data_IF_822391099109
#
_entry.id   IF_822391099109
#
_cell.length_a   1.000
_cell.length_b   1.000
_cell.length_c   1.000
_cell.angle_alpha   90.00
_cell.angle_beta   90.00
_cell.angle_gamma   90.00
#
_symmetry.space_group_name_H-M   'P 1'
#
loop_
_entity.id
_entity.type
_entity.pdbx_description
1 polymer ?
#
# COMPACT_ATOMS: atom_id res chain seq x y z
N UNK A 1 -9.26 9.77 -9.85
CA UNK A 1 -8.77 10.03 -8.60
C UNK A 1 -8.61 8.46 -7.19
N UNK A 2 -7.80 8.58 -7.28
CA UNK A 2 -7.16 7.57 -5.90
C UNK A 2 -8.14 7.62 -4.48
N UNK A 3 -9.01 6.61 -3.93
CA UNK A 3 -9.94 7.30 -2.41
C UNK A 3 -8.73 7.52 -1.71
N UNK A 4 -9.12 7.68 -0.64
CA UNK A 4 -8.14 8.03 0.71
C UNK A 4 -7.88 6.53 1.47
N UNK A 5 -8.93 5.75 0.82
CA UNK A 5 -8.72 4.16 1.68
C UNK A 5 -7.87 3.23 0.61
N UNK A 6 -7.29 3.65 -0.83
CA UNK A 6 -6.92 3.21 -1.24
C UNK A 6 -5.20 3.48 -1.29
N UNK A 7 -5.26 4.78 -1.09
CA UNK A 7 -3.62 5.45 -0.89
C UNK A 7 -3.45 4.87 0.36
N UNK A 8 -4.21 4.94 1.48
CA UNK A 8 -3.92 4.46 2.47
C UNK A 8 -3.71 2.66 2.57
N UNK A 9 -3.99 1.71 1.80
CA UNK A 9 -3.83 0.50 1.36
C UNK A 9 -2.57 0.45 0.56
N UNK A 10 -2.42 1.31 -0.32
CA UNK A 10 -1.19 1.34 -0.65
C UNK A 10 0.32 1.49 -0.15
N UNK A 11 -0.02 2.03 0.90
CA UNK A 11 1.34 2.71 1.69
C UNK A 11 1.55 1.70 2.43
N UNK A 12 0.33 0.82 3.07
CA UNK A 12 0.49 -0.27 4.23
C UNK A 12 1.05 -1.29 3.27
N UNK A 13 0.30 -1.68 2.54
CA UNK A 13 1.23 -2.34 1.46
C UNK A 13 2.62 -2.61 1.31
N UNK A 14 3.06 -1.18 0.76
CA UNK A 14 4.46 -0.86 1.35
C UNK A 14 5.27 -0.89 2.02
N UNK A 15 4.85 -0.57 3.33
CA UNK A 15 5.42 -0.95 4.12
C UNK A 15 5.44 -2.43 4.72
N UNK A 16 4.93 -3.50 4.48
CA UNK A 16 4.67 -5.05 4.67
C UNK A 16 5.89 -4.96 3.78
N UNK A 17 6.27 -4.72 2.92
CA UNK A 17 7.54 -4.75 1.28
C UNK A 17 8.33 -4.19 2.23
N UNK A 18 8.62 -3.34 2.34
CA UNK A 18 9.91 -2.69 3.28
C UNK A 18 10.55 -3.70 4.38
N UNK A 19 9.17 -4.49 5.13
CA UNK A 19 9.51 -5.12 6.71
C UNK A 19 10.06 -6.30 6.05
N UNK A 20 9.40 -7.01 4.90
CA UNK A 20 9.74 -8.10 3.90
C UNK A 20 11.21 -7.93 3.80
N UNK A 21 11.44 -6.73 3.19
CA UNK A 21 13.29 -6.40 2.23
C UNK A 21 13.97 -6.79 3.78
N UNK A 22 13.70 -6.09 4.81
CA UNK A 22 14.38 -6.05 6.15
C UNK A 22 14.74 -7.43 6.50
N UNK A 23 14.08 -8.87 6.22
CA UNK A 23 13.94 -10.21 6.09
C UNK A 23 15.12 -10.57 5.42
N UNK A 24 14.97 -10.35 3.95
CA UNK A 24 15.56 -10.76 3.03
C UNK A 24 17.17 -10.61 3.48
N UNK A 25 18.07 -11.92 3.21
CA UNK A 25 20.15 -11.61 3.44
C UNK A 25 19.89 -10.87 2.61
N UNK A 26 21.43 -10.01 3.21
CA UNK A 26 22.12 -9.33 2.42
C UNK A 26 22.32 -9.62 1.07
N UNK A 27 21.75 -9.04 -0.41
CA UNK A 27 22.15 -9.59 -1.14
C UNK A 27 22.97 -8.40 -1.09
N UNK A 28 24.48 -8.68 -1.49
CA UNK A 28 25.65 -7.64 -1.86
C UNK A 28 25.47 -7.68 -3.21
N UNK A 29 24.77 -8.12 -4.29
CA UNK A 29 24.69 -7.85 -5.79
C UNK A 29 23.58 -7.46 -5.89
N UNK A 30 22.70 -7.17 -5.51
CA UNK A 30 21.06 -6.72 -5.52
C UNK A 30 19.96 -5.85 -4.48
N UNK A 31 19.78 -4.65 -5.45
CA UNK A 31 19.28 -3.70 -4.66
C UNK A 31 17.77 -3.32 -5.25
N UNK A 32 17.20 -3.02 -4.12
CA UNK A 32 15.70 -3.50 -3.90
C UNK A 32 14.76 -2.25 -3.90
N UNK A 33 14.67 -1.92 -4.44
CA UNK A 33 13.40 -0.28 -4.13
C UNK A 33 12.21 -0.17 -4.39
N UNK A 34 11.48 0.36 -3.01
CA UNK A 34 10.02 0.42 -3.70
C UNK A 34 9.51 1.64 -3.91
N UNK A 35 8.95 2.06 -4.94
CA UNK A 35 8.64 3.09 -5.43
C UNK A 35 6.73 3.30 -5.47
N UNK A 36 6.04 4.41 -4.77
CA UNK A 36 4.68 5.23 -5.75
C UNK A 36 5.04 6.07 -6.67
N UNK A 37 3.74 6.11 -7.58
CA UNK A 37 3.89 7.39 -8.80
C UNK A 37 5.11 6.93 -9.72
N UNK A 38 5.35 5.89 -9.85
CA UNK A 38 6.46 5.66 -10.72
C UNK A 38 5.93 5.74 -12.00
N UNK A 39 6.26 6.92 -12.56
CA UNK A 39 6.02 6.78 -14.05
C UNK A 39 6.96 5.48 -15.12
N UNK A 40 5.99 4.72 -15.62
CA UNK A 40 6.82 3.46 -17.03
C UNK A 40 6.21 4.42 -18.20
N UNK A 41 6.99 4.08 -18.66
CA UNK A 41 6.77 4.55 -20.34
C UNK A 41 7.61 4.15 -21.43
N UNK A 42 6.99 3.98 -22.57
CA UNK A 42 7.75 3.10 -23.54
C UNK A 42 7.24 1.78 -23.68
N UNK A 43 5.70 1.91 -23.33
CA UNK A 43 5.22 0.48 -23.65
C UNK A 43 5.04 -0.18 -25.25
N UNK A 44 4.69 -1.39 -25.11
CA UNK A 44 4.94 -1.84 -26.08
C UNK A 44 3.71 -3.12 -26.61
N UNK A 45 3.57 -3.35 -28.30
CA UNK A 45 2.45 -4.19 -28.63
C UNK A 45 1.24 -3.22 -28.44
N UNK A 46 -0.07 -3.86 -28.13
CA UNK A 46 -1.62 -2.62 -28.09
C UNK A 46 -1.52 -1.66 -27.21
N UNK A 47 -0.31 -1.21 -26.09
CA UNK A 47 -0.04 -0.25 -25.12
C UNK A 47 0.74 0.82 -25.75
N UNK A 48 1.73 0.92 -27.03
CA UNK A 48 2.90 1.06 -27.66
C UNK A 48 2.69 2.67 -27.35
N UNK A 49 3.83 3.52 -26.85
CA UNK A 49 4.13 4.45 -26.61
C UNK A 49 2.87 4.98 -25.21
N UNK A 50 2.50 4.20 -24.88
CA UNK A 50 1.86 4.67 -23.41
C UNK A 50 2.42 4.55 -21.97
N UNK A 51 2.00 5.36 -21.22
CA UNK A 51 2.49 5.51 -20.06
C UNK A 51 1.68 4.86 -19.20
N UNK A 52 2.19 4.37 -18.14
CA UNK A 52 1.40 3.43 -16.78
C UNK A 52 2.08 4.03 -15.63
N UNK A 53 1.39 3.97 -14.30
CA UNK A 53 1.77 4.34 -13.21
C UNK A 53 1.20 3.29 -11.94
N UNK A 54 1.91 2.37 -11.96
CA UNK A 54 1.47 1.12 -11.22
C UNK A 54 1.30 2.08 -9.47
N UNK A 55 0.34 1.38 -8.61
CA UNK A 55 -0.23 2.22 -7.18
C UNK A 55 1.44 1.75 -6.55
N UNK A 56 2.02 0.62 -6.40
CA UNK A 56 3.20 0.08 -5.95
C UNK A 56 4.06 -0.47 -6.85
N UNK A 57 5.35 -0.26 -7.15
CA UNK A 57 6.16 -0.98 -8.00
C UNK A 57 7.64 -1.38 -7.29
N UNK A 58 8.22 -2.13 -7.52
CA UNK A 58 9.47 -2.58 -6.84
C UNK A 58 10.38 -2.85 -8.13
N UNK A 59 11.51 -2.04 -7.60
CA UNK A 59 12.55 -2.24 -8.62
C UNK A 59 13.30 -2.77 -8.43
N UNK A 60 14.28 -3.05 -8.94
CA UNK A 60 15.26 -4.45 -8.64
C UNK A 60 16.55 -3.83 -9.60
N UNK A 61 17.55 -3.91 -8.97
CA UNK A 61 19.41 -3.69 -9.80
C UNK A 61 20.15 -4.57 -9.37
N UNK A 62 20.63 -5.52 -10.36
CA UNK A 62 21.38 -6.64 -10.43
C UNK A 62 22.89 -5.49 -10.31
N UNK A 63 24.22 -6.33 -10.20
CA UNK A 63 25.62 -5.76 -10.25
C UNK A 63 25.89 -5.44 -11.70
N UNK A 64 26.47 -4.29 -12.38
CA UNK A 64 26.62 -4.26 -13.52
C UNK A 64 25.20 -3.46 -14.47
N UNK A 65 24.32 -3.57 -13.72
CA UNK A 65 23.23 -2.83 -14.19
C UNK A 65 23.61 -1.19 -13.76
N UNK A 66 23.14 -0.39 -15.13
CA UNK A 66 23.42 1.11 -14.31
C UNK A 66 21.90 1.41 -14.18
N UNK A 67 20.81 0.86 -14.39
CA UNK A 67 19.42 1.69 -14.23
C UNK A 67 18.54 0.28 -13.02
N UNK A 68 17.70 1.18 -12.56
CA UNK A 68 16.76 0.45 -11.67
C UNK A 68 15.44 0.17 -12.70
N UNK A 69 15.39 -0.85 -12.52
CA UNK A 69 14.02 -2.12 -13.76
C UNK A 69 13.03 -2.38 -13.01
N UNK A 70 12.12 -2.21 -13.19
CA UNK A 70 10.43 -2.25 -12.57
C UNK A 70 10.52 -3.94 -12.93
N UNK A 71 10.56 -4.63 -12.21
CA UNK A 71 10.10 -6.03 -12.26
C UNK A 71 8.68 -6.59 -11.41
N UNK A 72 8.24 -6.13 -10.63
CA UNK A 72 6.74 -6.10 -10.11
C UNK A 72 6.06 -4.77 -10.19
N UNK A 73 5.12 -5.11 -9.93
CA UNK A 73 3.85 -4.34 -10.01
C UNK A 73 2.77 -4.55 -9.45
N UNK A 74 1.75 -3.50 -8.59
CA UNK A 74 0.54 -3.80 -7.74
C UNK A 74 0.05 -2.76 -7.95
N UNK A 75 -1.33 -3.02 -8.22
CA UNK A 75 -2.57 -2.78 -8.40
C UNK A 75 -4.10 -3.05 -7.61
N UNK A 76 -4.28 -1.68 -6.97
CA UNK A 76 -5.67 -1.95 -5.65
C UNK A 76 -6.92 -1.22 -6.46
N UNK A 77 -7.42 -1.77 -6.72
CA UNK A 77 -8.98 -1.51 -7.16
C UNK A 77 -10.31 -1.54 -5.73
N UNK A 78 -10.62 -0.35 -5.57
CA UNK A 78 -12.00 -0.24 -4.74
C UNK A 78 -13.42 -0.15 -5.21
N UNK A 79 -13.06 -0.07 -6.68
CA UNK A 79 -14.19 0.57 -6.89
C UNK A 79 -15.15 0.08 -8.73
N UNK A 80 -12.97 -0.29 -9.06
CA UNK A 80 -12.81 -0.62 -10.70
C UNK A 80 -13.54 -2.00 -10.87
N UNK A 81 -14.33 -2.73 -11.83
CA UNK A 81 -14.54 -3.84 -12.73
C UNK A 81 -13.18 -4.84 -12.37
N UNK A 82 -13.36 -5.57 -12.32
CA UNK A 82 -12.61 -6.76 -12.35
C UNK A 82 -11.59 -7.11 -13.74
N UNK A 83 -12.62 -7.11 -15.00
CA UNK A 83 -12.20 -7.00 -15.88
C UNK A 83 -11.27 -6.42 -16.82
N UNK A 84 -11.63 -4.93 -16.19
CA UNK A 84 -10.54 -3.70 -16.15
C UNK A 84 -8.99 -3.52 -15.39
N UNK A 85 -9.11 -3.98 -13.95
CA UNK A 85 -7.95 -4.38 -13.42
C UNK A 85 -7.78 -5.57 -14.38
N UNK A 86 -7.62 -6.53 -14.26
CA UNK A 86 -7.17 -7.91 -15.23
C UNK A 86 -6.53 -7.27 -16.69
N UNK A 87 -7.17 -6.31 -17.13
CA UNK A 87 -6.53 -5.52 -18.60
C UNK A 87 -5.52 -4.70 -17.97
N UNK A 88 -5.38 -4.21 -16.52
CA UNK A 88 -4.09 -3.57 -16.25
C UNK A 88 -3.03 -4.32 -16.06
N UNK A 89 -3.11 -5.66 -15.25
CA UNK A 89 -2.04 -6.68 -15.37
C UNK A 89 -1.59 -7.37 -16.89
N UNK A 90 -2.27 -7.29 -17.69
CA UNK A 90 -2.13 -7.72 -18.74
C UNK A 90 -0.64 -6.80 -19.83
N UNK A 91 -1.99 -5.42 -19.56
CA UNK A 91 -0.55 -3.91 -20.04
C UNK A 91 0.40 -4.25 -19.28
N UNK A 92 0.79 -3.73 -17.97
CA UNK A 92 1.78 -4.19 -17.44
C UNK A 92 3.13 -5.54 -18.15
N UNK A 93 2.28 -6.47 -17.80
CA UNK A 93 2.78 -7.99 -17.87
C UNK A 93 3.55 -7.94 -20.28
N UNK A 94 2.41 -7.76 -20.61
CA UNK A 94 2.62 -7.78 -22.18
C UNK A 94 3.30 -6.49 -22.87
N UNK A 95 2.91 -5.23 -22.13
CA UNK A 95 3.25 -4.40 -22.81
C UNK A 95 4.79 -3.77 -21.93
N UNK A 96 5.43 -4.22 -21.40
CA UNK A 96 6.92 -3.52 -20.58
C UNK A 96 7.21 -4.96 -20.34
N UNK A 97 8.54 -5.34 -21.13
CA UNK A 97 9.21 -6.86 -21.19
C UNK A 97 10.20 -6.93 -19.83
N UNK A 98 10.36 -5.95 -18.65
CA UNK A 98 10.88 -6.03 -17.54
C UNK A 98 10.05 -6.47 -16.33
N UNK A 99 8.85 -6.08 -16.61
CA UNK A 99 7.56 -6.54 -15.83
C UNK A 99 7.39 -8.15 -15.61
N UNK A 100 7.96 -8.87 -14.38
CA UNK A 100 7.61 -10.09 -14.70
C UNK A 100 6.20 -10.83 -13.56
N UNK A 101 5.78 -10.01 -12.47
CA UNK A 101 4.78 -9.94 -11.60
C UNK A 101 3.73 -8.75 -11.77
N UNK A 102 2.64 -9.00 -11.72
CA UNK A 102 1.86 -8.14 -11.29
C UNK A 102 0.86 -8.98 -9.93
N UNK A 103 0.48 -7.94 -9.21
CA UNK A 103 -0.39 -8.36 -8.21
C UNK A 103 -1.66 -7.21 -8.25
N UNK A 104 -2.69 -7.65 -8.41
CA UNK A 104 -4.18 -7.23 -7.91
C UNK A 104 -4.47 -7.39 -6.72
N UNK A 105 -5.05 -6.18 -6.24
CA UNK A 105 -5.68 -5.98 -5.15
C UNK A 105 -7.39 -5.42 -5.94
N UNK A 106 -8.42 -6.26 -5.20
CA UNK A 106 -9.54 -5.92 -5.11
C UNK A 106 -10.38 -5.64 -4.04
N UNK A 107 -11.03 -4.81 -3.65
CA UNK A 107 -12.63 -4.66 -2.51
C UNK A 107 -13.72 -4.10 -2.98
N UNK A 108 -14.65 -5.29 -2.42
CA UNK A 108 -15.73 -4.71 -2.94
C UNK A 108 -16.06 -3.79 -1.24
N UNK A 109 -16.89 -3.08 -1.56
CA UNK A 109 -17.35 -2.02 -1.04
C UNK A 109 -19.16 -2.15 -0.78
N UNK A 110 -19.85 -2.30 0.31
CA UNK A 110 -21.34 -2.14 0.06
C UNK A 110 -22.10 -1.44 1.58
N UNK A 111 -22.37 -0.60 1.20
CA UNK A 111 -23.00 -0.07 0.12
C UNK A 111 -21.43 0.57 -0.53
N UNK A 112 -21.31 0.96 -2.43
CA UNK A 112 -20.32 1.29 -2.98
C UNK A 112 -20.38 2.99 -2.50
N UNK A 113 -19.21 3.85 -1.43
CA UNK A 113 -19.62 5.01 -1.14
C UNK A 113 -18.26 5.64 -1.98
N UNK A 114 -18.80 7.12 -2.09
CA UNK A 114 -18.02 8.22 -2.62
C UNK A 114 -17.72 9.18 -1.34
N UNK A 115 -16.20 9.36 -1.32
CA UNK A 115 -15.88 10.35 -0.52
C UNK A 115 -16.75 11.08 -0.01
N UNK A 116 -17.62 11.71 1.19
CA UNK A 116 -17.83 12.94 1.51
C UNK A 116 -17.42 14.25 0.84
N UNK A 117 -16.13 14.62 1.04
CA UNK A 117 -15.05 15.50 1.01
C UNK A 117 -16.04 16.69 -0.01
N UNK A 118 -16.72 15.90 -1.07
CA UNK A 118 -17.75 17.11 -2.18
C UNK A 118 -18.77 17.85 -1.48
N UNK A 119 -19.31 16.94 -0.38
CA UNK A 119 -20.72 17.49 0.78
C UNK A 119 -20.16 18.41 1.64
N UNK A 120 -18.55 18.70 1.67
CA UNK A 120 -18.22 19.13 3.36
C UNK A 120 -18.48 20.52 3.18
N UNK A 121 -18.43 21.40 3.67
CA UNK A 121 -18.10 22.61 3.71
C UNK A 121 -17.27 23.32 4.65
N UNK A 122 -16.38 24.46 4.49
CA UNK A 122 -14.78 24.88 4.83
C UNK A 122 -14.78 24.74 6.16
N UNK A 123 -16.40 24.80 7.32
CA UNK A 123 -16.58 24.31 8.68
C UNK A 123 -16.73 23.19 9.16
N UNK A 124 -17.42 22.11 8.09
CA UNK A 124 -17.30 20.85 8.18
C UNK A 124 -16.19 20.60 8.44
N UNK A 125 -15.11 21.18 7.74
CA UNK A 125 -13.73 20.68 7.50
C UNK A 125 -12.72 21.48 8.56
N UNK A 126 -12.96 22.31 9.33
CA UNK A 126 -12.75 22.91 10.44
C UNK A 126 -12.66 21.96 11.41
N UNK A 127 -14.28 21.49 11.66
CA UNK A 127 -14.83 21.13 12.73
C UNK A 127 -14.14 19.64 12.91
N UNK A 128 -13.46 18.76 11.39
CA UNK A 128 -13.13 17.70 11.26
C UNK A 128 -11.97 17.52 11.84
N UNK A 129 -11.06 18.87 11.52
CA UNK A 129 -9.81 18.97 12.19
C UNK A 129 -10.01 19.10 13.65
N UNK A 130 -10.85 19.89 14.42
CA UNK A 130 -10.96 20.12 15.66
C UNK A 130 -11.34 19.08 16.45
N UNK A 131 -12.33 17.86 15.49
CA UNK A 131 -12.56 16.94 16.17
C UNK A 131 -11.43 15.79 16.55
N UNK A 132 -10.42 15.63 17.97
CA UNK A 132 -9.67 15.19 18.53
C UNK A 132 -9.62 13.62 17.85
N UNK A 133 -11.05 13.08 17.63
CA UNK A 133 -11.20 11.68 17.97
C UNK A 133 -12.25 11.22 16.99
N UNK A 134 -12.21 11.42 15.66
CA UNK A 134 -13.11 10.76 14.98
C UNK A 134 -13.34 9.34 15.25
N UNK A 135 -14.58 9.20 15.77
CA UNK A 135 -15.24 8.11 16.51
C UNK A 135 -15.31 6.94 15.28
N UNK A 136 -14.50 6.12 14.06
CA UNK A 136 -14.86 4.92 13.67
C UNK A 136 -15.51 4.04 14.48
N UNK A 137 -16.98 3.20 13.91
CA UNK A 137 -17.69 2.63 14.39
C UNK A 137 -17.10 0.97 13.27
N UNK A 138 -16.23 0.63 13.35
CA UNK A 138 -16.18 -0.87 12.85
C UNK A 138 -16.87 -2.04 13.44
N UNK A 139 -17.73 -2.53 13.58
CA UNK A 139 -18.81 -3.78 13.65
C UNK A 139 -17.09 -4.89 13.97
N UNK A 140 -17.71 -5.55 14.95
CA UNK A 140 -16.52 -6.43 15.18
C UNK A 140 -16.41 -7.68 14.52
N UNK A 141 -17.44 -7.92 13.50
CA UNK A 141 -17.52 -8.99 12.20
C UNK A 141 -17.77 -7.81 10.77
N UNK A 142 -16.34 -7.95 10.53
CA UNK A 142 -16.43 -6.96 9.17
C UNK A 142 -15.13 -6.01 9.05
N UNK A 143 -15.11 -5.25 8.20
CA UNK A 143 -14.04 -3.90 7.73
C UNK A 143 -14.73 -2.68 7.40
N UNK A 144 -15.89 -1.95 8.27
CA UNK A 144 -16.87 -0.82 7.73
C UNK A 144 -17.61 -0.98 7.79
N UNK A 145 -18.99 -0.27 8.21
CA UNK A 145 -18.68 1.18 7.13
C UNK A 145 -17.76 1.60 8.39
N UNK A 146 -16.66 3.14 7.19
CA UNK A 146 -15.95 3.70 8.23
C UNK A 146 -17.21 5.23 8.31
N UNK A 147 -17.54 5.09 9.29
CA UNK A 147 -18.41 6.89 9.75
C UNK A 147 -17.57 7.55 10.33
N UNK A 148 -17.88 8.83 10.12
CA UNK A 148 -17.06 9.88 10.72
C UNK A 148 -18.28 10.73 11.30
N UNK A 149 -18.43 11.40 11.81
CA UNK A 149 -19.38 12.75 12.19
C UNK A 149 -20.97 12.47 11.02
N UNK A 150 -21.17 11.16 11.65
CA UNK A 150 -22.48 10.58 10.71
C UNK A 150 -22.50 10.45 9.20
N UNK A 151 -21.34 11.47 8.46
CA UNK A 151 -20.81 10.88 6.93
C UNK A 151 -19.84 9.28 7.01
N UNK A 152 -20.54 8.64 6.10
CA UNK A 152 -19.41 7.50 5.76
C UNK A 152 -18.96 8.16 4.28
N UNK A 153 -17.52 7.55 5.02
CA UNK A 153 -16.23 7.73 4.01
C UNK A 153 -15.75 6.52 3.15
N UNK A 154 -16.33 5.68 3.45
CA UNK A 154 -16.61 4.34 2.85
C UNK A 154 -17.63 2.87 3.26
N UNK A 155 -18.17 2.30 2.68
CA UNK A 155 -19.03 1.35 2.87
C UNK A 155 -17.97 -0.20 3.65
N UNK A 156 -18.79 -0.99 4.14
CA UNK A 156 -18.38 -2.17 4.16
C UNK A 156 -17.67 -2.80 3.35
N UNK A 157 -16.58 -3.52 3.77
CA UNK A 157 -15.76 -4.13 2.64
C UNK A 157 -15.96 -5.54 3.27
N UNK A 158 -16.99 -6.00 1.94
CA UNK A 158 -17.58 -7.47 2.16
C UNK A 158 -16.54 -8.71 1.37
N UNK A 159 -15.83 -8.01 -0.02
CA UNK A 159 -14.83 -9.13 0.09
C UNK A 159 -13.42 -8.24 -0.83
N UNK A 160 -12.19 -8.83 -0.23
CA UNK A 160 -11.06 -8.41 -0.61
C UNK A 160 -10.39 -9.88 -0.86
N UNK A 161 -9.83 -9.27 -2.48
CA UNK A 161 -9.49 -10.35 -3.07
C UNK A 161 -8.15 -9.99 -3.63
N UNK A 162 -6.78 -11.22 -3.74
CA UNK A 162 -5.53 -11.04 -4.36
C UNK A 162 -5.73 -11.99 -5.31
N UNK A 163 -4.78 -11.67 -6.54
CA UNK A 163 -4.85 -12.55 -7.65
C UNK A 163 -3.00 -11.98 -8.30
N UNK A 164 -2.58 -12.84 -8.19
CA UNK A 164 -1.00 -12.74 -8.92
C UNK A 164 -1.13 -13.33 -10.20
N UNK A 165 -0.61 -12.72 -11.38
CA UNK A 165 -0.25 -12.56 -12.56
C UNK A 165 1.52 -12.59 -13.01
N UNK A 166 1.45 -13.45 -14.04
CA UNK A 166 3.20 -13.67 -14.27
C UNK A 166 2.87 -13.80 -15.96
N UNK A 167 4.22 -13.44 -16.51
CA UNK A 167 4.33 -13.55 -17.88
C UNK A 167 4.42 -14.88 -18.30
N UNK A 168 4.01 -15.79 -19.03
CA UNK A 168 4.62 -17.20 -19.63
C UNK A 168 5.16 -17.08 -19.86
N UNK A 169 6.43 -18.06 -19.51
CA UNK A 169 7.72 -18.11 -20.40
C UNK A 169 7.84 -18.44 -22.15
N UNK A 170 6.88 -19.29 -22.24
CA UNK A 170 6.94 -19.75 -23.54
C UNK A 170 6.35 -18.93 -24.36
N UNK A 171 4.53 -18.44 -24.36
CA UNK A 171 4.00 -17.42 -24.93
C UNK A 171 4.23 -16.00 -24.40
N UNK A 172 4.86 -15.62 -24.17
CA UNK A 172 5.09 -13.93 -23.47
C UNK A 172 3.78 -13.49 -22.88
N UNK A 173 2.80 -14.14 -22.73
CA UNK A 173 1.68 -13.69 -22.44
C UNK A 173 1.20 -13.54 -21.13
N UNK A 174 0.30 -12.48 -21.03
CA UNK A 174 -0.12 -12.86 -19.45
C UNK A 174 -1.22 -13.58 -18.93
N UNK A 175 -0.57 -14.45 -17.90
CA UNK A 175 -1.34 -15.75 -17.27
C UNK A 175 -1.70 -15.31 -15.69
N UNK A 176 -2.72 -15.53 -15.74
CA UNK A 176 -3.15 -15.43 -13.62
C UNK A 176 -2.53 -16.90 -13.36
N UNK A 177 -1.74 -16.92 -12.27
CA UNK A 177 -0.90 -17.70 -11.44
C UNK A 177 -1.53 -17.81 -10.38
N UNK A 178 -2.29 -19.21 -10.26
CA UNK A 178 -2.99 -20.31 -9.49
C UNK A 178 -4.56 -19.42 -8.98
N UNK A 179 -4.91 -19.51 -8.22
CA UNK A 179 -6.61 -19.20 -7.81
C UNK A 179 -6.44 -18.23 -6.92
N UNK A 180 -7.52 -17.48 -7.18
CA UNK A 180 -7.83 -15.81 -6.43
C UNK A 180 -7.91 -15.95 -4.74
N UNK A 181 -6.84 -15.36 -3.96
CA UNK A 181 -6.69 -15.44 -2.30
C UNK A 181 -7.72 -14.80 -2.54
N UNK A 182 -9.13 -15.22 -1.52
CA UNK A 182 -9.87 -14.30 -0.88
C UNK A 182 -9.42 -14.02 0.66
N UNK A 183 -8.66 -12.63 0.87
CA UNK A 183 -8.29 -12.39 2.24
C UNK A 183 -9.34 -12.56 3.60
N UNK A 184 -10.89 -12.52 3.39
CA UNK A 184 -11.66 -12.71 4.55
C UNK A 184 -12.47 -13.84 4.06
N UNK A 185 -12.49 -14.49 5.22
CA UNK A 185 -11.74 -14.37 6.30
C UNK A 185 -10.56 -14.40 6.71
N UNK A 186 -9.69 -13.86 7.84
CA UNK A 186 -8.48 -14.08 7.28
C UNK A 186 -7.71 -15.61 8.58
N UNK A 187 -8.73 -16.52 8.23
CA UNK A 187 -8.23 -17.87 9.45
C UNK A 187 -7.45 -18.87 8.31
N UNK A 188 -7.23 -18.95 7.52
CA UNK A 188 -6.75 -19.70 6.83
C UNK A 188 -5.99 -18.75 5.29
N UNK A 189 -5.36 -18.10 5.57
CA UNK A 189 -4.65 -17.22 3.98
C UNK A 189 -3.25 -17.97 3.80
N UNK A 190 -3.19 -18.30 2.13
CA UNK A 190 -2.25 -18.85 1.65
C UNK A 190 -1.19 -17.79 2.11
N UNK A 191 -0.31 -17.97 1.95
CA UNK A 191 1.21 -17.19 1.91
C UNK A 191 1.43 -16.90 -0.01
N UNK A 192 1.63 -15.29 -0.19
CA UNK A 192 1.75 -15.48 -1.52
C UNK A 192 3.43 -16.07 -1.37
N UNK A 193 3.47 -16.90 -2.44
CA UNK A 193 4.94 -17.91 -2.14
C UNK A 193 6.01 -17.40 -3.30
N UNK A 194 6.39 -15.81 -3.32
CA UNK A 194 7.66 -15.26 -4.06
C UNK A 194 8.72 -15.73 -3.48
N UNK A 195 9.52 -15.58 -4.71
CA UNK A 195 11.15 -16.06 -4.24
C UNK A 195 11.82 -15.33 -5.59
N UNK A 196 13.08 -14.42 -5.21
CA UNK A 196 14.24 -13.90 -5.03
C UNK A 196 14.08 -13.91 -6.77
N UNK A 197 14.54 -15.40 -7.03
CA UNK A 197 14.43 -15.69 -8.32
C UNK A 197 13.25 -15.29 -9.35
N UNK A 198 12.01 -15.21 -8.76
CA UNK A 198 10.75 -14.36 -9.63
C UNK A 198 10.95 -12.82 -9.99
N UNK A 199 12.05 -12.35 -9.62
CA UNK A 199 12.29 -11.37 -10.12
C UNK A 199 13.83 -10.65 -10.44
N UNK A 200 14.23 -11.39 -10.14
CA UNK A 200 16.68 -11.39 -10.50
C UNK A 200 16.96 -12.88 -10.53
N UNK A 201 18.12 -12.86 -11.56
CA UNK A 201 19.15 -13.86 -11.73
C UNK A 201 19.82 -13.88 -9.93
N UNK A 202 18.96 -14.97 -9.50
CA UNK A 202 19.92 -15.06 -7.97
C UNK A 202 20.57 -16.57 -8.30
N UNK A 203 21.82 -16.92 -7.80
CA UNK A 203 22.31 -18.38 -7.21
C UNK A 203 20.76 -19.49 -6.51
N UNK A 204 20.59 -20.49 -7.07
CA UNK A 204 19.59 -21.25 -6.17
C UNK A 204 20.32 -21.15 -4.42
N UNK A 205 21.45 -21.23 -4.17
CA UNK A 205 21.70 -21.41 -2.34
C UNK A 205 20.95 -20.21 -2.10
N UNK A 206 21.03 -19.11 -2.49
CA UNK A 206 20.47 -17.76 -2.23
C UNK A 206 19.16 -17.37 -2.53
N UNK A 207 18.40 -18.08 -3.29
CA UNK A 207 17.09 -18.25 -3.98
C UNK A 207 16.01 -18.60 -2.99
N UNK A 208 15.86 -17.66 -1.87
CA UNK A 208 14.89 -18.22 -0.76
C UNK A 208 12.78 -17.34 -0.49
N UNK A 209 12.05 -18.20 -0.37
CA UNK A 209 11.12 -17.25 -0.26
C UNK A 209 10.90 -16.37 0.43
N UNK A 210 10.31 -15.56 -0.03
CA UNK A 210 9.73 -13.93 0.64
C UNK A 210 8.85 -13.76 1.69
N UNK A 211 8.50 -14.26 2.80
CA UNK A 211 7.76 -14.37 3.69
C UNK A 211 6.93 -13.51 3.70
N UNK A 212 5.78 -12.91 3.20
CA UNK A 212 4.59 -12.54 3.43
C UNK A 212 3.78 -12.69 4.32
N UNK A 213 3.69 -11.76 5.79
CA UNK A 213 2.83 -12.76 6.64
C UNK A 213 1.63 -11.69 6.79
N UNK A 214 0.78 -12.46 5.87
CA UNK A 214 -1.20 -11.96 5.65
C UNK A 214 -1.18 -11.52 7.18
N UNK A 215 -1.02 -12.66 8.06
CA UNK A 215 -2.10 -12.49 9.37
C UNK A 215 -1.35 -11.14 10.36
N UNK A 216 0.13 -10.86 10.33
CA UNK A 216 0.53 -9.72 11.09
C UNK A 216 -0.24 -8.38 10.28
N UNK A 217 -0.17 -8.52 8.94
CA UNK A 217 -0.67 -7.64 8.29
C UNK A 217 -1.81 -7.38 8.75
N UNK A 218 -2.95 -8.01 8.35
CA UNK A 218 -4.11 -8.17 9.42
C UNK A 218 -4.30 -7.56 10.47
N UNK A 219 -3.70 -7.82 11.20
CA UNK A 219 -3.69 -7.50 12.77
C UNK A 219 -3.46 -6.03 12.87
N UNK A 220 -3.11 -5.84 11.90
CA UNK A 220 -1.90 -4.12 11.81
C UNK A 220 -3.02 -3.46 11.20
N UNK A 221 -3.78 -3.74 9.75
CA UNK A 221 -5.09 -3.42 9.33
C UNK A 221 -6.40 -2.80 10.38
N UNK A 222 -6.49 -3.87 11.59
CA UNK A 222 -7.41 -3.83 12.42
C UNK A 222 -7.10 -2.66 13.25
N UNK A 223 -6.24 -2.92 13.55
CA UNK A 223 -5.47 -1.68 15.28
C UNK A 223 -5.34 -0.51 14.44
N UNK A 224 -4.91 0.18 13.18
CA UNK A 224 -4.87 0.69 12.43
C UNK A 224 -5.91 1.51 11.68
N UNK A 225 -6.68 0.82 10.85
CA UNK A 225 -8.34 1.08 10.60
C UNK A 225 -9.13 1.50 11.66
N UNK A 226 -9.20 1.12 12.87
CA UNK A 226 -9.84 1.42 14.23
C UNK A 226 -8.93 2.92 15.33
N UNK A 227 -7.84 3.56 14.26
CA UNK A 227 -7.02 3.70 15.09
C UNK A 227 -6.94 5.24 14.64
N UNK A 228 -7.12 6.77 15.52
CA UNK A 228 -6.78 8.19 14.97
C UNK A 228 -5.97 8.63 13.76
N UNK A 229 -4.97 7.86 13.74
CA UNK A 229 -4.31 8.17 12.53
C UNK A 229 -4.68 8.57 11.22
N UNK A 230 -6.00 7.53 11.25
CA UNK A 230 -5.92 7.15 9.82
C UNK A 230 -6.65 8.39 8.68
N UNK A 231 -7.88 8.93 9.94
CA UNK A 231 -8.71 10.14 8.97
C UNK A 231 -7.61 11.78 8.99
N UNK A 232 -6.97 11.81 9.83
CA UNK A 232 -5.91 12.72 9.75
C UNK A 232 -4.78 12.94 8.27
N UNK A 233 -4.24 11.36 8.64
CA UNK A 233 -3.20 11.47 7.24
C UNK A 233 -4.05 11.40 6.25
N UNK A 234 -5.15 10.32 6.07
CA UNK A 234 -5.61 9.69 4.67
C UNK A 234 -6.88 11.04 3.70
N UNK A 235 -7.34 11.27 5.02
CA UNK A 235 -8.51 12.09 4.10
C UNK A 235 -8.30 13.46 4.59
N UNK A 236 -7.78 13.84 5.69
CA UNK A 236 -7.37 15.77 6.24
C UNK A 236 -6.76 16.63 5.49
N UNK A 237 -5.12 15.53 5.87
CA UNK A 237 -4.29 16.22 5.51
C UNK A 237 -4.30 16.23 3.69
N UNK A 238 -4.47 15.42 2.70
CA UNK A 238 -4.83 15.97 1.14
C UNK A 238 -6.20 16.95 1.15
N UNK A 239 -6.97 16.85 1.41
CA UNK A 239 -7.96 17.70 1.98
C UNK A 239 -7.48 19.30 1.80
N UNK A 240 -7.13 19.42 2.94
CA UNK A 240 -6.05 20.93 3.29
C UNK A 240 -4.79 21.30 2.80
N UNK A 241 -3.97 20.12 1.67
CA UNK A 241 -3.20 20.64 0.73
C UNK A 241 -3.55 21.59 -0.58
N UNK A 242 -4.67 21.50 -0.82
CA UNK A 242 -5.57 22.06 -1.83
C UNK A 242 -6.66 23.05 -0.96
N UNK A 243 -6.25 23.75 -0.42
CA UNK A 243 -7.08 25.15 0.43
C UNK A 243 -6.26 26.18 -0.05
N UNK A 244 -6.90 27.35 -0.41
CA UNK A 244 -5.99 28.58 -0.37
C UNK A 244 -5.49 28.79 1.44
N UNK A 245 -3.88 28.83 1.12
CA UNK A 245 -3.45 29.38 2.52
C UNK A 245 -3.66 30.78 2.78
N UNK A 246 -5.07 30.53 3.96
CA UNK A 246 -5.58 31.97 4.69
C UNK A 246 -4.50 31.93 5.74
N UNK A 247 -3.36 32.99 4.98
CA UNK A 247 -2.42 33.41 5.88
C UNK A 247 -3.23 34.59 6.91
N UNK A 248 -3.00 34.34 8.31
CA UNK A 248 -3.85 34.41 9.70
C UNK A 248 -4.33 33.72 10.47
N UNK A 249 -3.57 32.90 11.32
CA UNK A 249 -4.13 32.84 12.50
C UNK A 249 -3.23 32.89 13.72
N UNK A 250 -3.62 33.49 14.79
CA UNK A 250 -2.92 34.09 15.53
C UNK A 250 -2.78 32.88 16.75
N UNK A 251 -1.03 32.44 17.43
CA UNK A 251 -1.03 32.05 18.50
C UNK A 251 -1.04 30.58 19.35
N UNK A 252 -0.22 30.09 18.63
CA UNK A 252 -0.05 28.46 19.98
C UNK A 252 0.61 28.80 20.74
N UNK A 253 -0.29 28.33 22.11
CA UNK A 253 0.02 27.96 23.72
C UNK A 253 0.81 26.65 23.23
N UNK A 254 1.85 26.55 24.01
CA UNK A 254 1.90 25.17 24.51
C UNK A 254 1.47 24.15 25.75
N UNK A 255 1.68 22.92 25.46
CA UNK A 255 1.83 22.37 26.83
C UNK A 255 2.30 20.54 26.28
N UNK A 256 2.83 20.76 27.62
CA UNK A 256 3.79 19.52 27.92
C UNK A 256 2.95 18.05 28.78
N UNK A 257 3.24 17.42 28.70
CA UNK A 257 2.86 16.09 29.27
C UNK A 257 2.41 15.17 28.30
N UNK A 258 2.76 13.56 28.53
CA UNK A 258 3.43 12.82 29.16
C UNK A 258 3.08 12.04 30.43
N UNK A 259 3.18 11.05 29.91
CA UNK A 259 2.58 9.58 29.92
C UNK A 259 3.22 7.98 29.44
N UNK A 260 3.64 7.69 30.16
CA UNK A 260 4.39 6.33 29.70
C UNK A 260 3.46 4.82 30.03
N UNK A 261 3.64 4.31 28.94
CA UNK A 261 3.44 3.23 28.97
C UNK A 261 3.85 1.54 29.05
N UNK A 262 3.46 1.04 29.84
CA UNK A 262 4.27 -0.73 30.65
C UNK A 262 4.81 -1.44 29.17
N UNK A 263 6.31 -2.05 29.31
CA UNK A 263 6.72 -2.91 28.55
C UNK A 263 6.01 -4.25 29.15
N UNK A 264 5.65 -5.05 28.12
CA UNK A 264 6.15 -6.28 27.52
C UNK A 264 5.55 -6.98 26.44
N UNK A 265 6.45 -7.23 25.52
CA UNK A 265 6.83 -9.01 24.75
C UNK A 265 7.40 -8.90 23.96
N UNK A 266 8.43 -10.24 24.20
CA UNK A 266 9.33 -10.46 22.60
C UNK A 266 9.14 -10.25 21.76
N UNK A 267 9.35 -9.77 20.56
CA UNK A 267 10.04 -9.97 19.08
C UNK A 267 10.82 -9.30 18.54
N UNK A 268 12.02 -9.08 18.66
CA UNK A 268 13.01 -7.67 18.09
C UNK A 268 12.73 -6.66 19.45
N UNK A 269 13.71 -6.31 20.06
CA UNK A 269 13.92 -5.00 21.17
C UNK A 269 13.22 -4.42 20.77
N UNK A 270 12.30 -3.43 21.56
CA UNK A 270 11.88 -2.03 21.38
C UNK A 270 13.01 -1.01 20.91
N UNK A 271 14.12 -1.61 20.80
CA UNK A 271 15.24 -0.69 20.65
C UNK A 271 15.27 -0.53 19.06
N UNK A 272 16.01 -1.84 18.60
CA UNK A 272 15.61 -2.33 17.48
C UNK A 272 14.94 -2.35 16.76
N UNK A 273 13.47 -1.93 16.75
CA UNK A 273 12.40 -1.71 15.89
C UNK A 273 12.31 0.21 16.00
N UNK A 274 12.47 0.23 16.57
CA UNK A 274 12.51 2.16 16.75
C UNK A 274 14.19 2.15 15.91
N UNK A 275 15.00 1.88 15.73
CA UNK A 275 15.96 2.14 15.00
C UNK A 275 15.61 1.72 13.53
N UNK A 276 15.15 0.66 13.51
CA UNK A 276 15.18 0.23 12.00
C UNK A 276 13.51 1.41 11.78
N UNK A 277 12.59 1.67 12.31
CA UNK A 277 11.49 2.91 12.38
C UNK A 277 12.45 4.19 12.01
N UNK A 278 13.49 4.62 12.61
CA UNK A 278 14.22 5.47 12.41
C UNK A 278 15.09 5.57 11.14
N UNK A 279 15.43 4.16 11.14
CA UNK A 279 16.49 4.55 9.85
C UNK A 279 15.84 5.09 8.32
N UNK A 280 14.44 4.21 8.25
CA UNK A 280 13.76 4.18 7.08
C UNK A 280 12.90 6.00 7.29
N UNK A 281 12.65 6.10 8.55
CA UNK A 281 12.44 7.59 8.19
C UNK A 281 13.63 8.94 8.28
N UNK A 282 14.95 8.65 8.41
CA UNK A 282 16.08 9.50 7.97
C UNK A 282 15.87 9.06 6.77
N UNK A 283 16.14 8.23 6.06
CA UNK A 283 16.30 7.59 4.89
C UNK A 283 15.05 8.39 3.86
N UNK A 284 14.01 8.67 4.54
CA UNK A 284 12.86 9.29 3.81
C UNK A 284 12.82 11.07 4.05
N UNK A 285 13.67 11.19 4.94
CA UNK A 285 13.81 12.17 5.01
C UNK A 285 15.04 12.97 4.43
N UNK A 286 15.92 12.12 4.23
CA UNK A 286 17.25 12.60 2.99
C UNK A 286 16.77 12.75 1.84
N UNK A 287 15.83 12.67 0.80
CA UNK A 287 15.13 12.06 0.14
C UNK A 287 13.94 13.69 -0.47
N UNK A 288 14.05 14.22 0.45
CA UNK A 288 12.98 15.36 0.19
C UNK A 288 13.65 16.80 0.98
N UNK A 289 14.93 16.88 0.92
CA UNK A 289 15.84 18.14 1.39
C UNK A 289 16.67 17.93 0.77
#
# INVERSE_FOLDING_TARGET
>A
MATALHEFFVGFINEGFCFANCRLPDYEDIVIKFRTNLEQREFTGENKGSTKIPDLGIEFRDMGEEEDTLRFAMEVSFTEKYPKLAQTAKNFLEGKQNVFIVVLFSFEESPKCRSPLHKLTGEDIERLKLAQRPKFVCPEQGFGPIVCEGLIWAGEITEVFVELWKRDPETRFAIRDGNRINLLPPADLPQLGFRVSDFTNISPDKDIPIPFNWKALWKFLKRDIGSRKILHKIYLKPALRGLPHRKNLPGKREFLGGEELPEERKYLGAKERREAVRRVRDLHARKYF
#
